data_IF_112318898540
#
_entry.id   IF_112318898540
#
_cell.length_a   1.000
_cell.length_b   1.000
_cell.length_c   1.000
_cell.angle_alpha   90.00
_cell.angle_beta   90.00
_cell.angle_gamma   90.00
#
_symmetry.space_group_name_H-M   'P 1'
#
loop_
_entity.id
_entity.type
_entity.pdbx_description
1 polymer ?
#
# COMPACT_ATOMS: atom_id res chain seq x y z
N UNK A 1 9.67 24.77 -3.12
CA UNK A 1 9.59 23.45 -1.84
C UNK A 1 9.84 22.25 -3.15
N UNK A 2 11.03 21.96 -3.00
CA UNK A 2 11.45 20.28 -3.03
C UNK A 2 10.09 19.59 -2.74
N UNK A 3 10.02 18.69 -3.80
CA UNK A 3 8.52 17.83 -3.57
C UNK A 3 9.28 16.41 -3.17
N UNK A 4 8.76 15.52 -2.54
CA UNK A 4 9.45 14.61 -2.14
C UNK A 4 9.80 13.63 -3.06
N UNK A 5 8.87 12.92 -4.35
CA UNK A 5 9.04 12.47 -5.48
C UNK A 5 8.60 13.54 -6.99
N UNK A 6 9.18 12.50 -7.77
CA UNK A 6 8.77 13.64 -9.31
C UNK A 6 7.14 13.36 -9.15
N UNK A 7 6.90 14.84 -9.91
CA UNK A 7 5.16 14.45 -10.71
C UNK A 7 4.67 13.28 -11.23
N UNK A 8 5.95 12.68 -11.93
CA UNK A 8 5.41 11.34 -12.95
C UNK A 8 5.05 9.95 -11.51
N UNK A 9 5.91 10.13 -10.68
CA UNK A 9 5.99 9.18 -9.72
C UNK A 9 4.79 9.27 -8.84
N UNK A 10 4.25 10.44 -8.45
CA UNK A 10 2.74 10.73 -7.68
C UNK A 10 2.05 10.00 -8.65
N UNK A 11 1.79 10.49 -9.96
CA UNK A 11 0.73 10.05 -10.99
C UNK A 11 0.61 8.31 -10.80
N UNK A 12 1.71 7.75 -10.87
CA UNK A 12 2.03 6.28 -10.86
C UNK A 12 1.68 5.78 -9.29
N UNK A 13 2.31 6.13 -8.32
CA UNK A 13 1.98 6.12 -6.69
C UNK A 13 0.35 6.13 -6.55
N UNK A 14 -0.66 7.22 -7.44
CA UNK A 14 -1.91 7.29 -7.55
C UNK A 14 -2.68 6.03 -7.72
N UNK A 15 -1.90 5.28 -8.97
CA UNK A 15 -2.70 4.58 -9.30
C UNK A 15 -2.51 3.21 -8.68
N UNK A 16 -1.26 3.18 -8.28
CA UNK A 16 -1.01 2.06 -7.32
C UNK A 16 -1.70 2.05 -6.34
N UNK A 17 -2.19 3.42 -5.31
CA UNK A 17 -2.92 4.05 -4.56
C UNK A 17 -4.44 3.18 -4.70
N UNK A 18 -5.07 3.15 -5.78
CA UNK A 18 -6.89 3.33 -6.53
C UNK A 18 -6.91 1.74 -6.61
N UNK A 19 -5.69 1.09 -7.43
CA UNK A 19 -5.80 -0.23 -7.28
C UNK A 19 -5.81 -1.23 -6.24
N UNK A 20 -4.56 -1.47 -5.78
CA UNK A 20 -4.20 -2.27 -4.38
C UNK A 20 -4.47 -1.59 -3.02
N UNK A 21 -3.94 -0.15 -3.23
CA UNK A 21 -4.86 0.56 -1.38
C UNK A 21 -5.90 0.14 -0.81
N UNK A 22 -6.80 0.66 -1.77
CA UNK A 22 -8.55 0.51 -1.79
C UNK A 22 -8.58 -0.90 -1.35
N UNK A 23 -8.48 -1.67 -2.59
CA UNK A 23 -8.33 -3.27 -2.51
C UNK A 23 -8.18 -3.48 -0.88
N UNK A 24 -6.47 -3.39 -0.55
CA UNK A 24 -6.46 -4.12 0.60
C UNK A 24 -7.13 -3.49 2.07
N UNK A 25 -7.83 -2.04 1.99
CA UNK A 25 -8.20 -1.40 2.89
C UNK A 25 -9.65 -2.15 2.50
N UNK A 26 -10.62 -1.83 1.97
CA UNK A 26 -11.67 -2.84 1.75
C UNK A 26 -11.96 -3.83 2.12
N UNK A 27 -11.33 -4.85 1.25
CA UNK A 27 -11.22 -6.51 1.96
C UNK A 27 -10.64 -6.45 3.61
N UNK A 28 -10.02 -6.00 4.21
CA UNK A 28 -9.13 -6.22 5.15
C UNK A 28 -10.68 -5.47 6.10
N UNK A 29 -11.27 -4.77 6.12
CA UNK A 29 -12.27 -3.89 6.72
C UNK A 29 -13.58 -4.35 6.77
N UNK A 30 -14.29 -5.21 5.68
CA UNK A 30 -14.77 -5.71 5.29
C UNK A 30 -15.50 -6.73 6.13
N UNK A 31 -14.46 -7.63 6.83
CA UNK A 31 -14.93 -8.16 7.86
C UNK A 31 -15.56 -7.70 9.35
N UNK A 32 -15.02 -6.96 9.09
CA UNK A 32 -15.08 -5.83 10.88
C UNK A 32 -16.29 -5.14 10.97
N UNK A 33 -16.89 -4.61 9.20
CA UNK A 33 -17.90 -4.09 9.00
C UNK A 33 -19.19 -5.04 9.05
N UNK A 34 -18.69 -6.00 8.24
CA UNK A 34 -20.41 -7.07 7.40
C UNK A 34 -20.43 -8.21 8.19
N UNK A 35 -19.22 -8.50 9.66
CA UNK A 35 -19.24 -9.76 10.32
C UNK A 35 -18.96 -11.10 9.67
N UNK A 36 -19.11 -11.06 8.26
CA UNK A 36 -18.55 -11.63 7.41
C UNK A 36 -17.13 -12.10 6.09
N UNK A 37 -16.38 -12.81 6.37
CA UNK A 37 -15.36 -12.76 5.37
C UNK A 37 -15.19 -12.52 4.16
N UNK A 38 -14.56 -11.91 3.26
CA UNK A 38 -14.78 -11.45 1.99
C UNK A 38 -14.83 -12.12 1.02
N UNK A 39 -15.51 -13.11 0.01
CA UNK A 39 -15.12 -13.99 -0.42
C UNK A 39 -14.84 -14.28 -2.11
N UNK A 40 -13.38 -13.53 -2.15
CA UNK A 40 -12.49 -12.92 -3.11
C UNK A 40 -11.19 -13.79 -3.23
N UNK A 41 -10.86 -14.08 -4.36
CA UNK A 41 -9.46 -15.01 -5.05
C UNK A 41 -8.55 -13.58 -4.44
N UNK A 42 -7.57 -14.11 -3.37
CA UNK A 42 -6.91 -13.51 -2.44
C UNK A 42 -6.61 -12.87 -1.21
N UNK A 43 -7.99 -13.66 -0.75
CA UNK A 43 -8.53 -13.42 0.65
C UNK A 43 -7.29 -14.42 1.69
N UNK A 44 -7.39 -15.67 0.94
CA UNK A 44 -6.26 -17.05 1.40
C UNK A 44 -4.66 -16.27 0.68
N UNK A 45 -4.42 -15.98 1.30
CA UNK A 45 -2.69 -14.64 1.03
C UNK A 45 -1.53 -15.88 2.18
N UNK A 46 -0.73 -15.84 2.10
CA UNK A 46 0.63 -16.37 2.98
C UNK A 46 0.52 -15.70 3.89
N UNK A 47 -0.27 -15.01 4.45
CA UNK A 47 -0.79 -14.15 6.07
C UNK A 47 -1.68 -14.30 6.67
N UNK A 48 -2.56 -15.56 5.90
CA UNK A 48 -4.09 -16.13 6.53
C UNK A 48 -3.58 -17.84 6.59
N UNK A 49 -2.50 -18.35 5.64
CA UNK A 49 -2.20 -19.73 6.39
C UNK A 49 -1.39 -19.76 6.72
N UNK A 50 -0.14 -18.76 8.08
CA UNK A 50 0.34 -19.06 8.78
C UNK A 50 -0.10 -18.54 9.77
N UNK A 51 -1.15 -17.32 9.50
CA UNK A 51 -2.30 -17.29 11.18
C UNK A 51 -2.94 -18.56 11.41
N UNK A 52 -3.40 -18.96 10.28
CA UNK A 52 -4.11 -20.70 10.99
C UNK A 52 -3.26 -21.48 11.68
N UNK A 53 -2.52 -21.58 10.73
CA UNK A 53 -0.97 -22.72 11.35
C UNK A 53 -0.87 -22.16 12.53
N UNK A 54 -1.20 -21.23 12.80
CA UNK A 54 -0.15 -20.69 14.73
C UNK A 54 -1.23 -20.39 15.35
N UNK A 55 -2.55 -20.37 14.90
CA UNK A 55 -4.07 -20.18 15.92
C UNK A 55 -4.43 -18.97 16.10
N UNK A 56 -3.61 -18.00 15.64
CA UNK A 56 -4.14 -16.81 15.16
C UNK A 56 -5.23 -16.33 14.50
N UNK A 57 -6.31 -15.65 15.33
CA UNK A 57 -7.76 -15.18 14.48
C UNK A 57 -7.24 -14.63 13.48
N UNK A 58 -7.92 -15.04 12.64
CA UNK A 58 -8.35 -14.80 11.13
C UNK A 58 -8.30 -12.79 10.78
N UNK A 59 -9.10 -12.22 11.77
CA UNK A 59 -9.29 -10.67 12.41
C UNK A 59 -7.53 -10.52 11.92
N UNK A 60 -6.97 -10.87 12.75
CA UNK A 60 -5.40 -10.30 12.64
C UNK A 60 -5.04 -9.94 11.53
N UNK A 61 -4.93 -10.81 10.56
CA UNK A 61 -4.24 -10.53 9.04
C UNK A 61 -5.21 -9.39 8.73
N UNK A 62 -6.83 -9.45 8.77
CA UNK A 62 -7.46 -8.75 7.97
C UNK A 62 -7.37 -6.83 8.30
N UNK A 63 -6.88 -7.42 9.97
CA UNK A 63 -7.00 -5.77 10.19
C UNK A 63 -5.20 -5.48 10.09
N UNK A 64 -4.14 -6.40 9.82
CA UNK A 64 -2.86 -6.03 8.94
C UNK A 64 -3.05 -5.24 7.96
N UNK A 65 -3.79 -6.33 6.65
CA UNK A 65 -4.40 -6.02 5.67
C UNK A 65 -5.11 -4.25 5.35
N UNK A 66 -5.78 -3.93 6.31
CA UNK A 66 -6.46 -2.63 6.79
C UNK A 66 -5.71 -1.54 6.89
N UNK A 67 -4.56 -1.71 8.01
CA UNK A 67 -3.71 -0.91 8.39
C UNK A 67 -2.67 -0.65 6.99
N UNK A 68 -1.90 -1.57 6.26
CA UNK A 68 -1.23 -1.51 4.85
C UNK A 68 -1.96 -0.94 3.97
N UNK A 69 -3.20 -0.80 3.62
CA UNK A 69 -3.93 0.30 2.67
C UNK A 69 -4.36 1.45 3.44
N UNK A 70 -4.36 1.40 4.48
CA UNK A 70 -4.61 3.09 4.92
C UNK A 70 -2.86 3.71 4.82
N UNK A 71 -1.85 3.01 5.43
CA UNK A 71 -0.51 3.56 5.15
C UNK A 71 0.32 3.94 3.53
N UNK A 72 -0.53 3.06 2.73
CA UNK A 72 -0.46 3.60 1.22
C UNK A 72 -1.55 4.40 0.98
N UNK A 73 -2.61 4.92 0.99
CA UNK A 73 -3.28 6.05 0.76
C UNK A 73 -2.96 7.40 1.73
N UNK A 74 -2.47 7.28 2.78
CA UNK A 74 -2.20 7.98 3.42
C UNK A 74 -0.85 8.53 3.33
N UNK A 75 0.16 7.46 2.68
CA UNK A 75 1.10 7.85 2.28
C UNK A 75 1.54 8.61 0.91
N UNK A 76 0.77 8.49 -0.06
CA UNK A 76 0.12 8.96 -1.14
C UNK A 76 -0.39 10.57 -1.29
N UNK A 77 -1.15 10.63 -0.33
CA UNK A 77 -1.94 11.74 -0.26
C UNK A 77 -1.22 12.63 0.46
N UNK A 78 0.10 12.45 1.39
CA UNK A 78 1.18 13.40 2.49
C UNK A 78 1.91 13.37 1.29
N UNK A 79 2.63 12.43 0.36
CA UNK A 79 3.42 13.05 -0.73
C UNK A 79 2.99 13.82 -1.69
N UNK A 80 1.58 13.79 -2.07
CA UNK A 80 0.98 15.08 -2.55
C UNK A 80 0.68 16.24 -2.29
N UNK A 81 0.69 15.97 -1.07
CA UNK A 81 0.54 17.70 -0.15
C UNK A 81 2.45 17.83 0.19
N UNK A 82 2.62 17.36 -0.31
CA UNK A 82 4.64 18.00 -0.09
C UNK A 82 5.06 17.29 1.00
N UNK A 83 4.64 16.77 1.85
CA UNK A 83 5.03 16.38 3.25
C UNK A 83 5.91 15.41 3.25
N UNK A 84 7.52 15.17 2.74
CA UNK A 84 8.37 13.97 2.98
C UNK A 84 8.75 13.03 4.14
N UNK A 85 7.38 13.25 5.17
CA UNK A 85 7.48 12.32 6.24
C UNK A 85 6.21 11.56 5.80
N UNK A 86 5.83 11.50 5.12
CA UNK A 86 4.42 10.65 4.41
C UNK A 86 5.26 9.18 3.25
N UNK A 87 6.44 9.79 3.13
CA UNK A 87 7.12 8.74 2.40
C UNK A 87 7.71 7.37 2.99
N UNK A 88 8.14 7.27 4.31
CA UNK A 88 8.09 5.85 5.02
C UNK A 88 6.83 5.41 4.99
N UNK A 89 5.29 5.94 5.08
CA UNK A 89 4.37 5.45 5.04
C UNK A 89 4.26 4.66 3.94
N UNK A 90 4.88 5.26 2.85
CA UNK A 90 4.32 4.93 1.23
C UNK A 90 5.32 4.21 1.04
N UNK A 91 6.14 4.22 1.11
CA UNK A 91 6.95 2.67 1.24
C UNK A 91 6.29 1.62 1.93
N UNK A 92 6.07 1.74 3.31
CA UNK A 92 5.32 0.72 4.02
C UNK A 92 4.47 -0.16 3.29
N UNK A 93 3.33 1.13 2.59
CA UNK A 93 2.23 0.13 1.95
C UNK A 93 2.92 -0.43 0.46
N UNK A 94 3.65 0.06 -0.57
CA UNK A 94 4.62 -0.71 -1.38
C UNK A 94 4.96 -1.81 -0.63
N UNK A 95 5.96 -2.03 -0.02
CA UNK A 95 6.70 -3.29 0.63
C UNK A 95 5.12 -4.06 0.76
N UNK A 96 4.32 -3.55 1.85
CA UNK A 96 3.24 -4.69 2.41
C UNK A 96 2.38 -4.84 1.17
N UNK A 97 2.14 -4.06 0.00
CA UNK A 97 1.39 -5.17 -1.09
C UNK A 97 2.10 -6.19 -1.68
N UNK A 98 3.43 -6.14 -1.45
CA UNK A 98 4.61 -7.34 -2.04
C UNK A 98 3.71 -8.68 -1.01
N UNK A 99 3.44 -8.63 -0.10
CA UNK A 99 2.61 -9.76 0.43
C UNK A 99 1.39 -10.34 0.14
N UNK A 100 0.44 -9.60 -0.74
CA UNK A 100 -0.58 -10.25 -0.93
C UNK A 100 -0.37 -10.28 -2.97
N UNK A 101 -0.82 -11.68 -3.03
CA UNK A 101 -0.48 -12.05 -3.96
C UNK A 101 -1.33 -11.64 -5.41
N UNK A 102 -1.24 -11.46 -6.67
CA UNK A 102 -2.13 -11.12 -7.86
C UNK A 102 -1.94 -9.50 -8.25
N UNK A 103 -2.90 -9.18 -8.42
CA UNK A 103 -2.61 -7.50 -8.23
C UNK A 103 -2.14 -6.60 -7.44
N UNK A 104 -2.34 -6.60 -6.23
CA UNK A 104 -1.74 -5.92 -5.09
C UNK A 104 0.05 -6.08 -5.00
N UNK A 105 0.60 -7.31 -5.48
CA UNK A 105 1.77 -7.83 -5.38
C UNK A 105 2.23 -6.53 -6.78
N UNK A 106 1.93 -6.75 -7.84
CA UNK A 106 2.41 -6.46 -9.38
C UNK A 106 2.23 -4.73 -8.86
N UNK A 107 1.66 -4.51 -8.24
CA UNK A 107 1.15 -2.82 -7.81
C UNK A 107 2.18 -2.29 -7.10
N UNK A 108 2.20 -3.09 -5.92
CA UNK A 108 3.33 -3.14 -5.10
C UNK A 108 4.96 -2.71 -5.43
N UNK A 109 5.16 -3.61 -6.45
CA UNK A 109 6.72 -3.53 -7.12
C UNK A 109 6.77 -2.07 -7.98
N UNK A 110 5.55 -2.21 -8.55
CA UNK A 110 5.91 -0.62 -9.53
C UNK A 110 5.69 0.49 -8.12
N UNK A 111 5.13 0.45 -7.55
CA UNK A 111 4.60 1.53 -6.50
C UNK A 111 6.24 2.04 -5.56
N UNK A 112 7.35 1.11 -5.63
CA UNK A 112 8.57 0.34 -4.58
C UNK A 112 9.26 1.42 -6.17
N UNK A 113 9.28 0.88 -6.92
CA UNK A 113 9.66 1.07 -8.48
C UNK A 113 9.84 2.77 -8.59
N UNK A 114 8.58 3.31 -8.19
CA UNK A 114 8.63 4.52 -8.19
C UNK A 114 8.76 5.49 -7.34
N UNK A 115 8.93 4.78 -5.93
CA UNK A 115 10.02 5.46 -4.60
C UNK A 115 10.98 5.27 -4.56
N UNK A 116 11.69 4.88 -4.99
CA UNK A 116 13.22 4.23 -5.41
C UNK A 116 14.23 5.07 -6.25
N UNK A 117 13.30 4.91 -7.66
CA UNK A 117 14.15 5.36 -8.82
C UNK A 117 13.67 6.53 -9.60
N UNK A 118 12.30 7.29 -8.53
CA UNK A 118 11.54 8.60 -9.14
C UNK A 118 11.97 9.73 -8.00
N UNK A 119 12.82 9.32 -7.00
CA UNK A 119 12.63 10.55 -5.86
C UNK A 119 13.53 11.75 -6.82
N UNK A 120 12.90 12.93 -6.31
CA UNK A 120 13.57 13.99 -6.97
C UNK A 120 14.95 14.52 -6.30
N UNK A 121 15.84 14.55 -7.22
CA UNK A 121 16.94 15.22 -6.92
C UNK A 121 17.33 16.40 -6.79
N UNK A 122 17.16 16.94 -5.13
CA UNK A 122 17.54 18.74 -4.89
C UNK A 122 18.90 19.04 -6.29
N UNK A 123 19.53 18.22 -6.34
CA UNK A 123 20.61 18.99 -7.35
C UNK A 123 20.15 19.04 -8.85
N UNK A 124 19.10 18.43 -9.42
CA UNK A 124 18.56 18.44 -11.74
C UNK A 124 17.78 19.56 -11.21
N UNK A 125 17.23 20.09 -10.29
CA UNK A 125 15.82 21.18 -11.00
C UNK A 125 16.44 22.27 -10.90
N UNK A 126 16.57 23.13 -11.97
CA UNK A 126 16.62 24.36 -12.44
C UNK A 126 15.83 25.39 -12.10
N UNK A 127 16.25 26.21 -11.25
CA UNK A 127 15.75 27.32 -10.44
C UNK A 127 14.65 27.87 -10.97
#
# INVERSE_FOLDING_TARGET
MTRPVRPLALVILTACMVYPGVTLLYQGLYAFVAGEYFNLLGLQGPWMDLALKLGIPPLVPMALKSLLGLAWIGGVLGLWAGDWRAYPLALLGAAGSLLYPGGPMVMGAIGLAALLFLREDSTKVPA
#
